data_IF_617210295985
#
_entry.id   IF_617210295985
#
_cell.length_a   1.000
_cell.length_b   1.000
_cell.length_c   1.000
_cell.angle_alpha   90.00
_cell.angle_beta   90.00
_cell.angle_gamma   90.00
#
_symmetry.space_group_name_H-M   'P 1'
#
loop_
_entity.id
_entity.type
_entity.pdbx_description
1 polymer ?
#
# COMPACT_ATOMS: atom_id res chain seq x y z
N UNK A 1 54.20 39.42 -11.90
CA UNK A 1 53.41 38.93 -11.41
C UNK A 1 52.07 39.13 -11.63
N UNK A 2 51.22 38.60 -12.52
CA UNK A 2 50.20 38.58 -12.69
C UNK A 2 48.95 37.85 -13.18
N UNK A 3 48.67 37.11 -12.08
CA UNK A 3 48.04 36.06 -12.14
C UNK A 3 46.70 35.68 -10.67
N UNK A 4 45.99 36.70 -11.02
CA UNK A 4 44.82 36.59 -9.61
C UNK A 4 43.18 37.10 -10.64
N UNK A 5 43.29 37.48 -11.59
CA UNK A 5 41.94 38.43 -12.46
C UNK A 5 41.40 37.49 -12.97
N UNK A 6 42.03 36.19 -13.79
CA UNK A 6 41.07 35.31 -14.42
C UNK A 6 40.27 34.33 -13.25
N UNK A 7 40.72 34.19 -12.43
CA UNK A 7 40.44 32.71 -11.43
C UNK A 7 39.53 33.79 -10.40
N UNK A 8 39.29 34.80 -10.63
CA UNK A 8 37.79 35.60 -9.59
C UNK A 8 36.87 35.99 -10.90
N UNK A 9 37.11 36.12 -12.07
CA UNK A 9 35.77 35.83 -12.98
C UNK A 9 35.14 34.66 -13.26
N UNK A 10 35.74 33.63 -13.32
CA UNK A 10 35.17 32.19 -13.05
C UNK A 10 34.40 31.84 -11.77
N UNK A 11 34.90 32.38 -10.74
CA UNK A 11 33.89 31.90 -9.49
C UNK A 11 33.02 32.81 -9.66
N UNK A 12 32.85 34.02 -10.27
CA UNK A 12 31.56 34.63 -10.03
C UNK A 12 30.28 34.31 -11.42
N UNK A 13 30.65 33.18 -11.85
CA UNK A 13 29.95 32.61 -12.95
C UNK A 13 29.24 31.55 -12.53
N UNK A 14 29.95 30.69 -11.90
CA UNK A 14 29.16 29.32 -11.22
C UNK A 14 27.57 29.91 -10.16
N UNK A 15 28.24 30.73 -9.48
CA UNK A 15 27.24 31.08 -8.57
C UNK A 15 25.50 31.30 -8.72
N UNK A 16 25.51 31.42 -10.36
CA UNK A 16 24.25 31.92 -10.62
C UNK A 16 23.31 30.50 -11.30
N UNK A 17 23.45 29.43 -10.96
CA UNK A 17 22.67 28.05 -12.09
C UNK A 17 22.62 27.24 -10.37
N UNK A 18 22.42 27.96 -9.32
CA UNK A 18 21.34 27.02 -8.58
C UNK A 18 20.14 27.70 -8.30
N UNK A 19 19.38 28.14 -9.58
CA UNK A 19 17.55 28.17 -9.36
C UNK A 19 17.53 27.08 -8.32
N UNK A 20 17.43 26.66 -7.44
CA UNK A 20 16.46 25.59 -6.89
C UNK A 20 15.31 26.48 -7.31
N UNK A 21 14.59 25.24 -8.29
CA UNK A 21 13.20 25.32 -8.54
C UNK A 21 12.59 24.31 -7.24
N UNK A 22 11.93 25.62 -6.17
CA UNK A 22 11.61 25.59 -5.29
C UNK A 22 9.92 25.40 -6.01
N UNK A 23 9.56 23.89 -6.47
CA UNK A 23 8.41 23.51 -6.54
C UNK A 23 7.72 24.16 -5.42
N UNK A 24 7.09 24.54 -5.16
CA UNK A 24 6.27 24.60 -3.90
C UNK A 24 5.01 22.70 -4.28
N UNK A 25 5.06 22.16 -4.12
CA UNK A 25 4.63 20.65 -4.29
C UNK A 25 3.27 21.47 -2.99
N UNK A 26 1.98 20.60 -3.21
CA UNK A 26 0.85 20.58 -2.70
C UNK A 26 1.32 20.13 -1.37
N UNK A 27 0.83 20.64 -0.25
CA UNK A 27 1.51 20.07 1.33
C UNK A 27 0.56 19.37 1.78
N UNK A 28 -0.71 18.50 0.88
CA UNK A 28 -1.35 17.27 1.36
C UNK A 28 -2.19 17.69 2.01
N UNK A 29 -3.35 17.16 2.49
CA UNK A 29 -4.22 16.94 3.25
C UNK A 29 -4.38 17.03 4.43
N UNK A 30 -5.01 17.99 5.26
CA UNK A 30 -5.23 18.11 6.88
C UNK A 30 -6.85 18.10 7.25
N UNK A 31 -7.26 16.55 8.06
CA UNK A 31 -8.55 16.64 8.61
C UNK A 31 -9.32 16.98 6.90
N UNK A 32 -10.68 17.74 6.59
CA UNK A 32 -11.52 18.09 5.75
C UNK A 32 -10.82 18.70 4.39
N UNK A 33 -9.34 19.37 4.52
CA UNK A 33 -9.13 20.26 3.79
C UNK A 33 -7.86 19.45 3.04
N UNK A 34 -7.79 20.09 2.13
CA UNK A 34 -6.28 20.13 0.76
C UNK A 34 -5.45 21.22 1.23
N UNK A 35 -4.24 21.13 2.20
CA UNK A 35 -3.46 22.23 2.04
C UNK A 35 -2.95 22.61 0.74
N UNK A 36 -3.00 23.51 0.38
CA UNK A 36 -1.86 24.52 -0.82
C UNK A 36 -1.32 25.64 -0.61
N UNK A 37 -0.04 25.27 -0.94
CA UNK A 37 0.81 26.75 -0.45
C UNK A 37 0.86 27.42 -2.33
N UNK A 38 0.43 29.10 -1.99
CA UNK A 38 0.37 29.91 -2.69
C UNK A 38 1.50 29.71 -3.35
N UNK A 39 1.62 30.07 -5.05
CA UNK A 39 2.56 30.20 -5.44
C UNK A 39 2.60 31.78 -6.51
N UNK A 40 3.89 32.02 -6.78
CA UNK A 40 4.05 33.04 -7.57
C UNK A 40 3.15 33.47 -8.95
N UNK A 41 1.83 34.53 -8.71
CA UNK A 41 1.38 34.84 -9.81
C UNK A 41 -0.29 34.84 -9.92
N UNK A 42 -0.25 33.47 -8.49
CA UNK A 42 -1.63 32.72 -8.38
C UNK A 42 -2.66 33.57 -7.47
N UNK A 43 -3.80 33.64 -7.67
CA UNK A 43 -4.67 34.36 -6.93
C UNK A 43 -6.05 32.95 -6.51
N UNK A 44 -6.56 33.64 -5.53
CA UNK A 44 -8.06 33.01 -4.86
C UNK A 44 -8.94 32.48 -5.71
N UNK A 45 -9.26 33.26 -7.03
CA UNK A 45 -10.44 33.14 -8.31
C UNK A 45 -9.58 31.80 -9.17
N UNK A 46 -7.90 32.00 -9.56
CA UNK A 46 -7.78 30.89 -10.25
C UNK A 46 -7.25 29.94 -10.11
N UNK A 47 -7.04 29.39 -8.39
CA UNK A 47 -6.73 28.55 -7.64
C UNK A 47 -8.19 27.78 -7.64
N UNK A 48 -9.08 28.82 -7.63
CA UNK A 48 -10.80 28.15 -7.25
C UNK A 48 -10.89 27.50 -8.84
N UNK A 49 -10.36 27.81 -9.69
CA UNK A 49 -10.88 27.79 -11.23
C UNK A 49 -10.20 26.02 -11.37
N UNK A 50 -8.85 26.56 -11.03
CA UNK A 50 -7.50 25.01 -10.90
C UNK A 50 -8.62 23.38 -10.27
N UNK A 51 -8.88 23.62 -8.85
CA UNK A 51 -9.12 22.79 -8.01
C UNK A 51 -10.66 22.60 -8.27
N UNK A 52 -11.44 23.56 -8.38
CA UNK A 52 -13.40 23.33 -7.90
C UNK A 52 -14.15 23.28 -9.42
N UNK A 53 -13.23 24.02 -10.39
CA UNK A 53 -14.35 24.11 -11.63
C UNK A 53 -14.87 25.86 -11.71
N UNK A 54 -15.07 26.35 -10.44
CA UNK A 54 -16.38 26.92 -10.25
C UNK A 54 -15.58 28.21 -9.82
N UNK A 55 -14.63 29.35 -10.67
CA UNK A 55 -14.39 30.56 -10.58
C UNK A 55 -14.74 31.21 -8.92
N UNK A 56 -16.12 31.30 -8.51
CA UNK A 56 -16.56 31.57 -7.98
C UNK A 56 -16.92 31.07 -6.62
N UNK A 57 -16.25 30.00 -6.36
CA UNK A 57 -15.73 29.25 -5.03
C UNK A 57 -14.83 30.13 -4.51
N UNK A 58 -13.76 30.79 -4.88
CA UNK A 58 -12.95 31.67 -4.50
C UNK A 58 -13.44 32.83 -3.09
N UNK A 59 -14.92 32.83 -3.07
CA UNK A 59 -15.27 32.99 -1.64
C UNK A 59 -15.34 32.44 -0.81
N UNK A 60 -15.47 30.76 -0.68
CA UNK A 60 -15.54 30.23 0.44
C UNK A 60 -14.83 29.87 0.48
N UNK A 61 -13.30 29.61 0.03
CA UNK A 61 -11.90 29.56 0.49
C UNK A 61 -11.52 30.61 0.64
N UNK A 62 -11.98 32.03 0.49
CA UNK A 62 -11.67 33.33 1.12
C UNK A 62 -11.99 32.99 3.23
N UNK A 63 -13.25 32.69 2.94
CA UNK A 63 -14.09 32.44 4.43
C UNK A 63 -13.04 31.47 5.03
N UNK A 64 -12.99 30.37 4.75
CA UNK A 64 -12.75 29.00 5.34
C UNK A 64 -11.28 29.39 5.66
N UNK A 65 -10.11 30.72 5.27
CA UNK A 65 -8.67 31.18 5.48
C UNK A 65 -9.04 32.14 6.13
N UNK A 66 -10.24 32.88 6.58
CA UNK A 66 -10.20 34.25 7.12
C UNK A 66 -9.31 35.35 6.30
N UNK A 67 -9.08 35.24 5.07
CA UNK A 67 -8.80 36.35 4.47
C UNK A 67 -9.35 37.65 4.19
N UNK A 68 -8.84 38.91 4.85
CA UNK A 68 -9.64 39.86 5.01
C UNK A 68 -9.52 40.80 3.62
N UNK A 69 -7.88 40.90 2.93
CA UNK A 69 -7.89 41.18 1.53
C UNK A 69 -7.14 40.26 0.56
N UNK A 70 -7.99 39.84 -0.37
CA UNK A 70 -7.26 38.80 -1.09
C UNK A 70 -6.71 38.96 -2.72
N UNK A 71 -6.50 40.78 -2.38
CA UNK A 71 -5.50 41.14 -3.57
C UNK A 71 -3.78 41.06 -2.63
N UNK A 72 -4.06 40.98 -1.50
CA UNK A 72 -2.25 40.83 -0.67
C UNK A 72 -2.36 39.81 -0.02
N UNK A 73 -2.90 38.58 -0.54
CA UNK A 73 -2.59 37.22 0.04
C UNK A 73 -0.73 36.75 -0.26
N UNK A 74 -0.53 36.46 1.29
CA UNK A 74 1.18 36.19 1.28
C UNK A 74 1.42 35.07 -0.50
N UNK A 75 2.25 35.33 -0.85
CA UNK A 75 3.54 34.00 -1.44
C UNK A 75 3.49 32.92 -0.15
N UNK A 76 3.74 31.72 -0.93
CA UNK A 76 4.17 31.09 -0.07
C UNK A 76 3.21 30.83 1.31
N UNK A 77 1.85 31.32 1.71
CA UNK A 77 1.09 31.07 2.46
C UNK A 77 0.08 29.93 2.30
N UNK A 78 0.17 28.89 3.40
CA UNK A 78 -0.53 27.69 2.79
C UNK A 78 -2.37 27.72 3.40
N UNK A 79 -2.75 27.45 2.18
CA UNK A 79 -4.28 27.83 1.75
C UNK A 79 -5.15 26.20 2.15
N UNK A 80 -6.21 26.52 3.09
CA UNK A 80 -7.12 25.29 3.74
C UNK A 80 -8.42 25.59 2.33
N UNK A 81 -8.17 24.72 1.28
CA UNK A 81 -9.33 23.90 0.55
C UNK A 81 -10.13 22.95 0.83
N UNK A 82 -11.39 23.09 1.14
CA UNK A 82 -12.23 22.49 1.68
C UNK A 82 -12.47 21.37 0.44
N UNK A 83 -12.44 19.67 0.75
CA UNK A 83 -12.47 18.90 0.22
C UNK A 83 -14.11 19.14 -0.82
N UNK A 84 -14.79 19.45 0.42
CA UNK A 84 -16.52 19.49 -0.26
C UNK A 84 -16.25 20.34 -1.70
N UNK A 85 -15.34 21.39 -1.66
CA UNK A 85 -14.93 22.07 -2.85
C UNK A 85 -14.48 21.80 -4.15
N UNK A 86 -13.61 20.54 -3.95
CA UNK A 86 -12.79 20.16 -5.02
C UNK A 86 -13.50 19.05 -5.86
N UNK A 87 -13.37 19.61 -7.26
CA UNK A 87 -13.96 18.53 -7.93
C UNK A 87 -13.38 16.79 -7.68
N UNK A 88 -14.53 15.96 -8.15
CA UNK A 88 -13.98 14.55 -7.84
C UNK A 88 -13.76 14.13 -9.29
N UNK A 89 -13.07 13.78 -9.56
CA UNK A 89 -12.92 12.68 -11.03
C UNK A 89 -12.44 11.39 -10.90
N UNK A 90 -13.08 10.14 -11.76
CA UNK A 90 -13.39 8.84 -11.60
C UNK A 90 -11.13 9.01 -11.57
N UNK A 91 -10.76 7.70 -11.11
CA UNK A 91 -9.65 7.12 -11.20
C UNK A 91 -9.59 5.97 -11.32
N UNK A 92 -8.14 5.37 -11.81
CA UNK A 92 -8.33 4.03 -11.78
C UNK A 92 -7.41 3.57 -11.17
N UNK A 93 -7.30 2.02 -11.24
CA UNK A 93 -6.15 1.25 -10.42
C UNK A 93 -5.24 0.00 -11.61
N UNK A 94 -4.34 0.32 -11.60
CA UNK A 94 -3.02 -0.65 -12.16
C UNK A 94 -3.12 -2.23 -11.87
N UNK A 95 -2.65 -2.88 -12.68
CA UNK A 95 -2.32 -4.44 -12.06
C UNK A 95 -0.86 -3.99 -12.08
N UNK A 96 -0.23 -4.63 -10.85
CA UNK A 96 0.77 -4.21 -10.70
C UNK A 96 1.48 -5.86 -10.89
N UNK A 97 1.00 -6.57 -10.40
CA UNK A 97 1.49 -7.75 -10.31
C UNK A 97 0.05 -9.09 -10.11
N UNK A 98 -0.06 -9.93 -10.49
CA UNK A 98 -0.79 -11.09 -10.93
C UNK A 98 -0.35 -12.28 -10.78
N UNK A 99 -1.20 -13.53 -9.72
CA UNK A 99 -0.55 -14.98 -9.63
C UNK A 99 -1.43 -15.63 -9.24
N UNK A 100 -1.93 -16.71 -10.11
CA UNK A 100 -3.13 -17.27 -9.96
C UNK A 100 -4.05 -17.16 -10.84
N UNK A 101 -5.70 -17.80 -9.96
CA UNK A 101 -6.95 -17.19 -10.69
C UNK A 101 -7.23 -16.12 -9.76
N UNK A 102 -7.35 -15.24 -10.66
CA UNK A 102 -7.73 -13.75 -10.17
C UNK A 102 -9.52 -13.28 -11.18
N UNK A 103 -10.74 -13.31 -10.64
CA UNK A 103 -11.66 -12.74 -11.34
C UNK A 103 -11.79 -11.02 -11.21
N UNK A 104 -12.62 -10.66 -11.76
CA UNK A 104 -12.94 -9.13 -11.23
C UNK A 104 -13.64 -9.44 -12.22
N UNK A 105 -15.23 -8.72 -12.23
CA UNK A 105 -16.56 -8.91 -12.12
C UNK A 105 -17.12 -10.23 -12.56
N UNK A 106 -16.52 -11.20 -11.60
CA UNK A 106 -16.80 -13.05 -12.56
C UNK A 106 -16.23 -13.38 -13.43
N UNK A 107 -15.45 -12.48 -14.15
CA UNK A 107 -14.58 -12.75 -15.18
C UNK A 107 -13.17 -12.70 -15.25
N UNK A 108 -12.11 -13.65 -15.95
CA UNK A 108 -10.77 -13.89 -15.13
C UNK A 108 -9.76 -12.77 -15.87
N UNK A 109 -8.89 -12.23 -15.41
CA UNK A 109 -8.01 -11.38 -16.07
C UNK A 109 -6.77 -11.40 -16.24
N UNK A 110 -6.04 -10.58 -16.63
CA UNK A 110 -4.59 -11.00 -17.01
C UNK A 110 -4.40 -9.04 -16.56
N UNK A 111 -2.84 -8.71 -16.82
CA UNK A 111 -2.01 -7.72 -16.13
C UNK A 111 -2.42 -6.48 -16.67
N UNK A 112 -3.17 -6.16 -18.10
CA UNK A 112 -3.67 -5.14 -18.50
C UNK A 112 -5.08 -4.73 -18.35
N UNK A 113 -5.32 -5.75 -17.83
CA UNK A 113 -7.16 -4.62 -16.79
C UNK A 113 -6.63 -3.96 -16.29
N UNK A 114 -7.17 -2.52 -16.06
CA UNK A 114 -7.89 -1.81 -15.13
C UNK A 114 -8.67 -1.86 -14.53
N UNK A 115 -8.41 -1.66 -13.12
CA UNK A 115 -9.57 -1.77 -12.01
C UNK A 115 -10.16 -0.44 -11.53
N UNK A 116 -11.63 -0.01 -11.48
CA UNK A 116 -12.33 0.76 -11.26
C UNK A 116 -13.34 0.74 -10.07
N UNK A 117 -13.97 1.67 -10.18
CA UNK A 117 -14.87 1.93 -9.06
C UNK A 117 -15.93 1.11 -9.41
N UNK A 118 -16.11 0.26 -8.56
CA UNK A 118 -17.68 -0.69 -8.81
C UNK A 118 -17.29 -1.89 -9.23
N UNK A 119 -15.97 -1.86 -9.99
CA UNK A 119 -15.45 -3.71 -9.65
C UNK A 119 -15.14 -4.28 -8.65
N UNK A 120 -15.83 -5.81 -9.01
CA UNK A 120 -15.81 -6.47 -7.23
C UNK A 120 -14.33 -7.92 -7.90
N UNK A 121 -13.29 -7.59 -6.89
CA UNK A 121 -12.12 -8.79 -7.29
C UNK A 121 -12.25 -10.06 -6.25
N UNK A 122 -12.15 -11.28 -6.87
CA UNK A 122 -12.22 -12.36 -6.61
C UNK A 122 -11.05 -13.21 -6.55
N UNK A 123 -10.08 -12.91 -5.34
CA UNK A 123 -8.84 -14.10 -5.25
C UNK A 123 -9.41 -15.43 -4.90
N UNK A 124 -8.76 -16.81 -6.25
CA UNK A 124 -8.47 -18.02 -5.50
C UNK A 124 -7.60 -18.72 -4.59
N UNK A 125 -7.78 -19.53 -4.37
CA UNK A 125 -6.66 -20.24 -3.37
C UNK A 125 -5.13 -20.08 -4.37
N UNK A 126 -4.22 -19.85 -3.97
CA UNK A 126 -3.00 -19.40 -4.03
C UNK A 126 -2.48 -18.41 -4.81
N UNK A 127 -3.22 -17.46 -5.30
CA UNK A 127 -4.00 -16.51 -6.17
C UNK A 127 -3.72 -14.95 -5.41
N UNK A 128 -2.98 -13.94 -5.68
CA UNK A 128 -3.06 -12.98 -5.42
C UNK A 128 -2.84 -12.04 -6.55
N UNK A 129 -3.27 -10.73 -6.27
CA UNK A 129 -3.40 -9.49 -6.99
C UNK A 129 -2.85 -8.10 -6.29
N UNK A 130 -1.93 -7.55 -7.13
CA UNK A 130 -1.41 -6.03 -6.26
C UNK A 130 -1.53 -5.12 -7.30
N UNK A 131 -2.63 -4.28 -6.67
CA UNK A 131 -2.60 -2.64 -7.76
C UNK A 131 -1.88 -1.66 -7.38
N UNK A 132 -1.66 -0.98 -7.93
CA UNK A 132 -1.14 0.45 -8.05
C UNK A 132 -2.00 1.36 -8.46
N UNK A 133 -2.49 2.80 -7.30
CA UNK A 133 -3.20 3.45 -7.54
C UNK A 133 -2.50 4.68 -8.24
N UNK A 134 -3.25 6.12 -8.60
CA UNK A 134 -3.01 6.63 -9.07
C UNK A 134 -1.54 7.93 -8.41
N UNK A 135 -1.81 7.80 -6.77
CA UNK A 135 -0.97 8.64 -6.06
C UNK A 135 0.25 7.17 -5.54
N UNK A 136 0.37 6.67 -6.35
CA UNK A 136 1.49 5.19 -5.65
C UNK A 136 1.07 4.05 -4.31
N UNK A 137 0.05 4.64 -3.59
CA UNK A 137 -0.35 3.69 -3.00
C UNK A 137 -0.84 2.25 -3.89
N UNK A 138 -0.08 1.35 -2.84
CA UNK A 138 -0.07 -0.22 -3.32
C UNK A 138 -1.47 -0.95 -2.42
N UNK A 139 -2.11 -1.71 -3.06
CA UNK A 139 -3.41 -2.69 -2.82
C UNK A 139 -2.76 -4.15 -2.88
N UNK A 140 -2.77 -4.62 -2.17
CA UNK A 140 -2.73 -6.29 -2.21
C UNK A 140 -3.84 -6.69 -1.64
N UNK A 141 -4.24 -7.76 -2.24
CA UNK A 141 -5.58 -9.19 -1.90
C UNK A 141 -5.15 -10.09 -2.31
N UNK A 142 -4.39 -10.74 -1.32
CA UNK A 142 -3.99 -12.28 -0.92
C UNK A 142 -5.51 -13.00 -1.59
N UNK A 143 -4.68 -14.81 -1.26
CA UNK A 143 -5.79 -15.67 -1.67
C UNK A 143 -7.16 -15.37 -0.72
N UNK A 144 -8.18 -16.26 -1.31
CA UNK A 144 -9.30 -16.71 -0.71
C UNK A 144 -10.05 -15.28 -0.24
N UNK A 145 -10.33 -14.03 -1.22
CA UNK A 145 -10.66 -12.87 -0.42
C UNK A 145 -11.85 -12.25 -1.78
N UNK A 146 -12.61 -11.34 -1.18
CA UNK A 146 -13.76 -11.45 -1.91
C UNK A 146 -13.40 -9.18 -1.57
N UNK A 147 -13.33 -8.72 -2.55
CA UNK A 147 -13.18 -7.11 -2.61
C UNK A 147 -13.96 -6.14 -3.57
N UNK A 148 -14.75 -5.19 -2.62
CA UNK A 148 -15.62 -4.52 -3.92
C UNK A 148 -14.26 -2.78 -3.81
N UNK A 149 -13.94 -2.38 -4.96
CA UNK A 149 -13.81 -1.19 -4.82
C UNK A 149 -15.04 -0.33 -4.55
N UNK A 150 -15.07 -0.05 -4.03
CA UNK A 150 -16.49 1.01 -3.51
C UNK A 150 -16.29 2.60 -4.18
N UNK A 151 -15.22 2.67 -3.45
CA UNK A 151 -14.93 4.28 -4.35
C UNK A 151 -13.45 4.29 -4.70
N UNK A 152 -13.07 4.92 -6.01
CA UNK A 152 -11.84 5.55 -6.54
C UNK A 152 -11.80 6.66 -7.51
N UNK A 153 -11.44 7.96 -6.42
CA UNK A 153 -11.23 8.79 -7.28
C UNK A 153 -10.25 9.76 -7.43
N UNK A 154 -9.75 10.56 -7.64
CA UNK A 154 -9.14 11.77 -7.32
C UNK A 154 -9.24 13.17 -7.22
N UNK A 155 -9.07 13.60 -6.55
CA UNK A 155 -9.17 14.96 -6.03
C UNK A 155 -8.74 16.15 -7.75
N UNK A 156 -9.29 16.61 -8.07
CA UNK A 156 -8.91 17.76 -9.69
C UNK A 156 -7.56 18.65 -8.81
N UNK A 157 -6.74 18.23 -9.66
CA UNK A 157 -5.27 19.01 -9.43
C UNK A 157 -4.62 18.95 -8.10
N UNK A 158 -4.83 18.59 -7.43
CA UNK A 158 -4.31 17.64 -6.08
C UNK A 158 -3.10 16.85 -5.68
N UNK A 159 -3.53 15.81 -6.58
CA UNK A 159 -2.21 14.46 -6.54
C UNK A 159 -2.78 13.29 -5.59
N UNK A 160 -4.48 13.98 -4.53
CA UNK A 160 -5.13 13.10 -3.77
C UNK A 160 -5.60 12.22 -4.52
N UNK A 161 -6.14 11.38 -3.65
CA UNK A 161 -7.34 10.26 -4.58
C UNK A 161 -8.09 10.26 -2.67
N UNK A 162 -9.51 9.33 -3.60
CA UNK A 162 -10.36 9.06 -2.75
C UNK A 162 -10.77 7.81 -2.83
N UNK A 163 -10.04 6.48 -2.13
CA UNK A 163 -10.26 5.33 -2.20
C UNK A 163 -10.83 4.75 -1.44
N UNK A 164 -11.66 3.41 -1.36
CA UNK A 164 -12.89 3.10 -0.46
C UNK A 164 -12.75 1.42 -1.02
N UNK A 165 -12.01 0.57 0.24
CA UNK A 165 -12.26 -0.93 -0.28
C UNK A 165 -13.02 -1.46 0.87
N UNK A 166 -14.09 -2.39 -0.04
CA UNK A 166 -14.75 -3.37 1.00
C UNK A 166 -14.31 -4.47 0.79
N UNK A 167 -13.97 -5.02 2.10
CA UNK A 167 -13.58 -6.60 2.52
C UNK A 167 -14.87 -7.35 2.09
N UNK A 168 -15.56 -8.60 1.79
CA UNK A 168 -16.59 -9.23 1.78
C UNK A 168 -16.27 -10.24 2.76
N UNK A 169 -15.06 -10.78 2.36
CA UNK A 169 -14.33 -11.68 3.25
C UNK A 169 -12.63 -11.96 2.89
N UNK A 170 -12.13 -12.34 3.04
CA UNK A 170 -10.61 -12.34 3.38
C UNK A 170 -9.79 -11.31 3.48
N UNK A 171 -9.16 -11.15 2.78
CA UNK A 171 -8.00 -9.87 3.39
C UNK A 171 -7.40 -9.06 2.45
N UNK A 172 -7.04 -7.88 2.94
CA UNK A 172 -6.37 -6.93 2.00
C UNK A 172 -5.24 -6.41 2.96
N UNK A 173 -4.51 -6.04 2.12
CA UNK A 173 -3.19 -4.87 2.49
C UNK A 173 -2.91 -4.00 1.87
N UNK A 174 -2.79 -2.87 2.31
CA UNK A 174 -2.62 -1.69 1.72
C UNK A 174 -1.26 -0.76 2.24
N UNK A 175 -0.25 -0.25 1.64
CA UNK A 175 0.73 0.76 1.62
C UNK A 175 0.28 1.80 0.53
N UNK A 176 -0.52 3.20 2.01
CA UNK A 176 -0.57 3.68 1.37
C UNK A 176 -0.04 5.75 0.91
N UNK A 177 -0.12 5.89 0.17
CA UNK A 177 1.00 6.99 -0.51
C UNK A 177 2.36 6.80 0.42
N UNK A 178 3.38 6.83 -0.43
CA UNK A 178 4.79 6.61 0.01
C UNK A 178 5.23 7.92 0.15
N UNK A 179 4.77 8.83 -0.86
CA UNK A 179 5.48 10.13 -1.19
C UNK A 179 5.04 10.88 -0.24
N UNK A 180 4.88 10.36 1.23
CA UNK A 180 4.05 11.63 2.40
C UNK A 180 3.35 12.80 2.09
N UNK A 181 2.83 12.93 1.05
CA UNK A 181 2.07 14.39 0.70
C UNK A 181 0.58 14.60 0.81
N UNK A 182 0.68 13.38 1.54
CA UNK A 182 -1.06 12.55 2.33
C UNK A 182 -1.77 11.82 1.16
N UNK A 183 -2.94 11.55 1.60
CA UNK A 183 -4.07 11.13 0.73
C UNK A 183 -5.34 11.67 1.65
N UNK A 184 -6.16 12.24 0.78
CA UNK A 184 -7.48 12.78 0.61
C UNK A 184 -8.07 11.73 1.38
N UNK A 185 -8.53 10.41 1.04
CA UNK A 185 -9.33 9.62 2.06
C UNK A 185 -8.75 8.24 1.28
N UNK A 186 -8.39 7.56 2.46
CA UNK A 186 -8.40 5.97 2.52
C UNK A 186 -8.89 5.30 3.18
N UNK A 187 -10.27 3.84 2.87
CA UNK A 187 -10.64 3.84 3.89
C UNK A 187 -10.94 1.91 3.08
N UNK A 188 -10.76 1.02 4.55
CA UNK A 188 -11.01 -0.74 4.26
C UNK A 188 -12.02 -0.33 5.01
N UNK A 189 -13.04 -1.38 4.41
CA UNK A 189 -14.30 -1.36 5.33
C UNK A 189 -14.46 -2.64 5.27
N UNK A 190 -15.05 -3.36 5.98
CA UNK A 190 -15.30 -4.55 6.70
C UNK A 190 -16.99 -4.67 6.98
N UNK A 191 -17.31 -5.79 6.70
CA UNK A 191 -19.21 -5.89 7.24
C UNK A 191 -18.76 -5.13 8.60
N UNK A 192 -18.18 -4.88 9.62
CA UNK A 192 -18.30 -4.84 11.00
C UNK A 192 -17.20 -3.57 11.49
N UNK A 193 -16.78 -3.18 10.33
CA UNK A 193 -15.60 -2.18 11.10
C UNK A 193 -15.13 -0.86 9.83
N UNK A 194 -14.60 -0.32 10.25
CA UNK A 194 -13.80 0.71 9.59
C UNK A 194 -12.54 1.18 9.89
N UNK A 195 -11.61 1.10 8.69
CA UNK A 195 -10.15 1.55 8.98
C UNK A 195 -9.21 2.65 8.06
N UNK A 196 -9.73 3.74 9.16
CA UNK A 196 -9.32 4.95 8.15
C UNK A 196 -7.79 4.79 7.74
N UNK A 197 -6.93 4.97 6.56
CA UNK A 197 -5.71 4.97 6.76
C UNK A 197 -5.26 6.27 6.63
N UNK A 198 -3.80 6.49 6.57
CA UNK A 198 -2.98 8.03 6.32
C UNK A 198 -1.66 7.59 6.25
N UNK A 199 -1.15 7.54 5.01
CA UNK A 199 0.28 7.20 4.96
C UNK A 199 0.80 6.23 5.85
N UNK A 200 0.00 5.11 5.36
CA UNK A 200 0.30 3.45 6.48
C UNK A 200 1.25 2.37 5.65
N UNK A 201 1.16 1.59 6.36
CA UNK A 201 1.11 0.30 6.49
C UNK A 201 0.08 -0.86 7.07
N UNK A 202 -1.12 -0.90 6.45
CA UNK A 202 -2.30 -1.44 7.19
C UNK A 202 -2.57 -3.00 6.86
N UNK A 203 -3.22 -3.80 7.31
CA UNK A 203 -3.69 -5.08 6.59
C UNK A 203 -5.10 -5.24 7.24
N UNK A 204 -6.36 -5.53 7.01
CA UNK A 204 -7.81 -5.85 7.37
C UNK A 204 -8.27 -7.42 6.82
N UNK A 205 -8.75 -8.17 7.54
CA UNK A 205 -9.32 -9.36 7.72
C UNK A 205 -11.12 -8.80 7.60
N UNK A 206 -11.92 -9.78 6.86
CA UNK A 206 -12.99 -10.18 7.31
C UNK A 206 -13.65 -11.38 7.01
N UNK A 207 -14.29 -12.02 7.81
CA UNK A 207 -14.54 -13.07 8.44
C UNK A 207 -15.85 -13.24 9.21
N UNK A 208 -16.62 -13.91 8.28
CA UNK A 208 -18.19 -14.34 9.00
C UNK A 208 -18.10 -14.71 10.34
N UNK A 209 -16.80 -15.86 10.71
CA UNK A 209 -17.53 -16.47 11.80
C UNK A 209 -16.41 -15.28 13.20
N UNK A 210 -15.65 -15.23 12.35
CA UNK A 210 -14.73 -14.23 13.52
C UNK A 210 -14.98 -12.57 13.47
N UNK A 211 -15.58 -12.27 12.62
CA UNK A 211 -15.68 -10.58 12.45
C UNK A 211 -14.43 -10.33 11.56
N UNK A 212 -13.65 -8.67 12.42
CA UNK A 212 -12.92 -8.70 10.97
C UNK A 212 -11.84 -7.65 12.79
N UNK A 213 -10.67 -7.76 11.64
CA UNK A 213 -9.33 -7.59 11.97
C UNK A 213 -8.95 -6.49 11.03
N UNK A 214 -7.78 -5.31 11.81
CA UNK A 214 -6.88 -4.77 11.48
C UNK A 214 -5.72 -4.62 12.19
N UNK A 215 -4.67 -4.62 11.32
CA UNK A 215 -2.94 -4.09 12.10
C UNK A 215 -2.24 -3.02 11.46
N UNK A 216 -1.79 -2.40 11.61
CA UNK A 216 -1.18 -1.38 11.82
C UNK A 216 0.37 -1.48 11.61
N UNK A 217 1.24 -1.53 11.02
CA UNK A 217 2.57 -2.10 10.65
C UNK A 217 3.48 -0.85 10.66
N UNK A 218 3.22 0.68 9.86
CA UNK A 218 3.04 1.66 10.09
C UNK A 218 2.13 2.87 10.20
N UNK A 219 3.37 4.14 10.87
CA UNK A 219 1.91 5.37 10.77
C UNK A 219 0.92 5.15 12.24
N UNK A 220 -0.61 6.37 11.66
CA UNK A 220 -1.35 6.22 12.40
C UNK A 220 -2.71 5.87 11.55
N UNK A 221 -3.49 4.95 12.46
CA UNK A 221 -5.02 4.75 11.55
C UNK A 221 -6.05 5.39 12.83
N UNK A 222 -7.35 5.49 11.81
CA UNK A 222 -8.75 5.48 13.05
C UNK A 222 -9.26 4.30 12.55
N UNK A 223 -9.83 3.60 13.64
CA UNK A 223 -10.32 2.00 13.29
C UNK A 223 -11.87 2.44 13.75
N UNK A 224 -13.06 2.05 13.19
CA UNK A 224 -14.79 2.39 13.86
C UNK A 224 -14.93 0.98 13.91
N UNK A 225 -15.21 0.57 14.84
CA UNK A 225 -16.53 -0.61 14.91
C UNK A 225 -17.83 -0.10 14.73
N UNK A 226 -18.56 -1.30 14.16
CA UNK A 226 -19.91 -0.81 13.48
C UNK A 226 -21.11 -0.82 14.84
N UNK A 227 -20.63 -1.53 15.98
CA UNK A 227 -21.48 -1.00 17.36
C UNK A 227 -21.41 0.49 18.05
N UNK A 228 -20.15 0.63 17.61
CA UNK A 228 -19.96 1.94 18.01
C UNK A 228 -19.36 2.99 17.04
N UNK A 229 -20.15 3.46 16.00
CA UNK A 229 -19.68 4.52 15.05
C UNK A 229 -19.51 6.00 15.41
N UNK A 230 -19.82 6.24 16.82
CA UNK A 230 -19.45 7.90 16.82
C UNK A 230 -17.91 7.30 17.95
N UNK A 231 -17.13 6.24 17.74
CA UNK A 231 -16.31 6.36 18.74
C UNK A 231 -15.11 5.79 17.60
N UNK A 232 -14.07 6.32 16.98
CA UNK A 232 -12.73 6.18 16.90
C UNK A 232 -11.87 5.44 17.77
N UNK A 233 -11.28 4.26 17.44
CA UNK A 233 -10.23 3.53 18.25
C UNK A 233 -9.11 4.28 17.39
N UNK A 234 -8.13 5.02 17.98
CA UNK A 234 -6.62 5.58 17.29
C UNK A 234 -5.67 4.01 17.51
N UNK A 235 -5.08 3.61 16.09
CA UNK A 235 -3.83 2.89 16.46
C UNK A 235 -2.84 3.25 15.84
N UNK A 236 -1.63 2.74 16.60
CA UNK A 236 -0.12 3.57 16.39
C UNK A 236 0.49 2.00 15.96
N UNK A 237 1.70 2.64 14.91
CA UNK A 237 2.41 1.59 14.61
C UNK A 237 2.64 0.24 15.43
N UNK A 238 2.75 -1.30 14.96
CA UNK A 238 2.71 -2.21 15.30
C UNK A 238 1.56 -2.87 16.36
N UNK A 239 0.36 -1.80 16.38
CA UNK A 239 -0.54 -2.51 17.02
C UNK A 239 -2.10 -2.95 16.08
N UNK A 240 -2.58 -3.90 16.65
CA UNK A 240 -3.67 -4.63 16.14
C UNK A 240 -5.01 -4.38 16.56
N UNK A 241 -5.57 -4.57 16.18
CA UNK A 241 -7.39 -4.37 16.66
C UNK A 241 -8.22 -5.86 16.19
N UNK A 242 -9.34 -6.25 17.00
CA UNK A 242 -10.47 -6.87 16.11
C UNK A 242 -12.02 -6.26 16.48
N UNK A 243 -12.65 -6.77 16.00
CA UNK A 243 -13.94 -6.10 16.48
C UNK A 243 -14.78 -7.78 16.10
N UNK A 244 -15.93 -7.92 16.92
CA UNK A 244 -16.33 -9.18 17.03
C UNK A 244 -17.72 -9.52 16.10
N UNK A 245 -18.37 -10.85 15.46
CA UNK A 245 -19.22 -10.39 14.26
C UNK A 245 -20.32 -9.36 14.34
N UNK A 246 -21.02 -8.93 15.55
CA UNK A 246 -21.65 -8.08 16.05
C UNK A 246 -21.31 -6.65 16.21
N UNK A 247 -20.07 -6.40 15.51
CA UNK A 247 -19.43 -5.15 15.15
C UNK A 247 -18.88 -4.39 16.66
N UNK A 248 -18.68 -5.44 18.15
CA UNK A 248 -18.11 -4.33 19.13
C UNK A 248 -16.53 -4.60 18.77
N UNK A 249 -15.89 -3.49 19.57
CA UNK A 249 -14.45 -3.36 18.96
C UNK A 249 -13.53 -4.39 20.46
N UNK A 250 -12.82 -4.94 20.18
CA UNK A 250 -11.89 -5.48 21.27
C UNK A 250 -11.03 -4.61 21.36
N UNK A 251 -10.14 -5.03 22.21
CA UNK A 251 -8.45 -4.42 23.10
C UNK A 251 -7.29 -3.79 21.88
N UNK A 252 -7.22 -3.22 21.99
CA UNK A 252 -5.81 -2.84 21.03
C UNK A 252 -4.56 -3.83 21.85
N UNK A 253 -3.89 -4.18 20.76
CA UNK A 253 -3.60 -5.60 20.82
C UNK A 253 -1.88 -5.16 20.37
N UNK A 254 -0.69 -5.62 21.30
CA UNK A 254 0.55 -4.81 20.26
C UNK A 254 1.17 -6.36 19.24
N UNK A 255 1.10 -6.27 18.15
CA UNK A 255 1.63 -7.20 17.16
C UNK A 255 2.47 -7.66 17.80
N UNK A 256 2.76 -8.83 17.63
CA UNK A 256 3.99 -9.85 17.76
C UNK A 256 5.42 -9.57 17.06
N UNK A 257 6.36 -9.93 17.51
CA UNK A 257 7.76 -9.14 16.83
C UNK A 257 7.77 -10.05 15.20
N UNK A 258 9.16 -10.01 14.30
CA UNK A 258 9.39 -10.42 13.48
C UNK A 258 10.13 -11.98 13.97
N UNK A 259 10.01 -12.87 13.81
CA UNK A 259 10.66 -13.84 14.01
C UNK A 259 12.11 -14.03 13.47
N UNK A 260 13.12 -14.66 13.81
CA UNK A 260 14.19 -15.06 13.16
C UNK A 260 14.27 -15.62 12.26
N UNK A 261 14.81 -16.15 11.29
CA UNK A 261 14.52 -17.31 10.18
C UNK A 261 15.76 -17.38 10.16
N UNK A 262 16.37 -18.58 9.35
CA UNK A 262 17.64 -19.26 9.47
C UNK A 262 17.32 -20.16 8.09
N UNK A 263 18.06 -19.96 6.77
CA UNK A 263 17.92 -20.40 5.51
C UNK A 263 18.63 -21.59 5.11
N UNK A 264 18.76 -22.85 4.75
CA UNK A 264 19.43 -23.76 4.42
C UNK A 264 18.99 -24.26 3.12
N UNK A 265 19.86 -24.19 2.55
CA UNK A 265 19.73 -25.20 1.13
C UNK A 265 19.60 -26.51 1.31
N UNK A 266 18.01 -26.99 0.72
CA UNK A 266 18.11 -28.75 1.10
C UNK A 266 18.23 -29.38 -0.15
N UNK A 267 17.76 -28.87 -1.11
CA UNK A 267 17.95 -29.00 -2.56
C UNK A 267 18.57 -28.27 -3.99
N UNK A 268 19.06 -28.36 -5.17
CA UNK A 268 19.15 -27.70 -6.07
C UNK A 268 18.15 -26.43 -5.93
N UNK A 269 16.63 -26.38 -5.77
CA UNK A 269 15.54 -25.49 -5.94
C UNK A 269 14.94 -25.09 -4.62
N UNK A 270 15.14 -26.06 -3.63
CA UNK A 270 14.33 -25.86 -2.26
C UNK A 270 15.20 -25.69 -1.05
N UNK A 271 14.68 -24.44 -0.37
CA UNK A 271 15.39 -23.96 0.53
C UNK A 271 14.63 -24.89 2.19
N UNK A 272 14.92 -25.16 3.11
CA UNK A 272 14.24 -25.25 4.46
C UNK A 272 14.74 -23.65 5.50
N UNK A 273 13.31 -23.14 5.84
CA UNK A 273 13.10 -22.03 6.70
C UNK A 273 13.12 -22.77 8.06
N UNK A 274 14.22 -22.30 8.57
CA UNK A 274 13.69 -22.51 10.13
C UNK A 274 13.85 -21.20 10.93
N UNK A 275 12.44 -20.99 11.76
CA UNK A 275 11.66 -20.16 12.31
C UNK A 275 12.05 -20.39 13.41
N UNK A 276 12.54 -19.21 14.39
CA UNK A 276 13.03 -19.27 15.92
C UNK A 276 11.29 -18.95 16.37
N UNK A 277 11.25 -19.76 17.31
CA UNK A 277 9.56 -19.32 17.92
C UNK A 277 9.38 -18.33 18.77
N UNK A 278 8.28 -18.04 18.53
CA UNK A 278 8.04 -16.21 19.30
C UNK A 278 7.09 -16.47 20.06
N UNK A 279 7.02 -15.81 21.31
CA UNK A 279 6.52 -16.31 22.44
C UNK A 279 4.72 -15.33 22.02
N UNK A 280 3.87 -16.35 22.22
CA UNK A 280 2.45 -15.71 21.79
C UNK A 280 1.95 -16.17 20.35
N UNK A 281 3.00 -16.78 19.62
CA UNK A 281 2.86 -17.01 17.81
C UNK A 281 1.96 -18.59 18.22
N UNK A 282 0.91 -18.73 17.54
CA UNK A 282 -0.08 -19.93 17.27
C UNK A 282 0.22 -20.70 15.99
N UNK A 283 0.96 -19.80 15.03
CA UNK A 283 1.00 -20.28 13.57
C UNK A 283 2.03 -18.98 13.38
N UNK A 284 2.91 -19.11 11.63
CA UNK A 284 3.08 -18.53 10.96
C UNK A 284 3.15 -18.13 9.60
N UNK A 285 3.02 -16.97 9.10
CA UNK A 285 2.13 -17.27 7.76
C UNK A 285 3.54 -16.74 7.02
N UNK A 286 4.33 -17.79 5.88
CA UNK A 286 5.37 -17.94 5.07
C UNK A 286 5.16 -17.32 3.83
N UNK A 287 5.55 -16.31 3.26
CA UNK A 287 5.62 -15.85 1.88
C UNK A 287 6.83 -16.17 1.23
N UNK A 288 6.51 -16.38 0.20
CA UNK A 288 7.71 -15.62 -1.22
C UNK A 288 7.25 -15.67 -2.16
N UNK A 289 8.03 -14.03 -2.89
CA UNK A 289 8.18 -13.62 -3.76
C UNK A 289 9.04 -13.17 -4.53
N UNK A 290 9.23 -12.45 -5.74
CA UNK A 290 10.00 -12.17 -6.80
C UNK A 290 10.27 -10.93 -6.19
N UNK A 291 9.75 -10.08 -4.90
CA UNK A 291 10.79 -8.98 -4.88
C UNK A 291 10.64 -8.55 -3.43
N UNK A 292 11.47 -7.76 -3.02
CA UNK A 292 11.86 -7.82 -1.42
C UNK A 292 10.45 -7.28 -0.88
N UNK A 293 9.74 -6.18 -1.64
CA UNK A 293 8.88 -5.82 -0.08
C UNK A 293 7.67 -6.38 -0.75
N UNK A 294 7.52 -7.89 -1.31
CA UNK A 294 6.71 -8.67 -1.27
C UNK A 294 5.65 -8.30 -1.83
N UNK A 295 5.36 -7.63 -3.01
CA UNK A 295 4.23 -7.60 -3.72
C UNK A 295 4.08 -8.94 -5.12
N UNK A 296 5.20 -8.91 -5.72
CA UNK A 296 5.45 -9.87 -6.92
C UNK A 296 5.36 -11.53 -5.70
N UNK A 297 4.00 -11.53 -5.28
CA UNK A 297 3.80 -12.78 -4.48
C UNK A 297 3.80 -14.09 -5.46
N UNK A 298 4.47 -15.26 -5.19
CA UNK A 298 4.39 -16.77 -5.97
C UNK A 298 4.01 -17.36 -5.16
N UNK A 299 3.56 -17.34 -3.98
CA UNK A 299 2.95 -18.56 -2.65
C UNK A 299 2.77 -17.95 -1.56
N UNK A 300 1.80 -18.19 -0.69
CA UNK A 300 1.96 -18.08 0.45
C UNK A 300 1.17 -19.59 1.11
N UNK A 301 1.74 -19.59 2.45
CA UNK A 301 1.75 -20.87 3.48
C UNK A 301 1.63 -20.34 4.86
N UNK A 302 0.28 -20.99 5.42
CA UNK A 302 0.62 -20.65 6.81
C UNK A 302 0.93 -22.11 7.34
N UNK A 303 1.84 -22.36 8.48
CA UNK A 303 2.13 -23.45 9.18
C UNK A 303 2.34 -22.77 10.75
N UNK A 304 2.19 -24.04 11.53
CA UNK A 304 1.80 -24.09 12.64
C UNK A 304 3.13 -24.59 13.39
N UNK A 305 4.22 -24.88 12.94
CA UNK A 305 5.17 -25.86 13.17
C UNK A 305 6.19 -24.56 12.68
N UNK A 306 7.33 -24.43 13.77
CA UNK A 306 8.25 -23.10 12.99
C UNK A 306 9.61 -23.57 12.18
N UNK A 307 8.89 -23.78 11.37
CA UNK A 307 9.83 -24.81 10.06
C UNK A 307 9.11 -25.11 8.60
N UNK A 308 9.33 -24.41 7.96
CA UNK A 308 8.61 -24.70 6.44
C UNK A 308 9.92 -24.57 5.41
N UNK A 309 9.14 -25.26 4.05
CA UNK A 309 10.34 -25.56 2.58
C UNK A 309 9.40 -24.31 1.43
N UNK A 310 10.58 -23.89 0.75
CA UNK A 310 10.23 -22.57 0.12
C UNK A 310 11.32 -22.89 -1.42
N UNK A 311 10.67 -22.54 -2.41
CA UNK A 311 11.38 -22.68 -3.35
C UNK A 311 11.00 -21.09 -4.54
N UNK A 312 11.67 -21.21 -5.85
CA UNK A 312 11.67 -20.45 -5.99
C UNK A 312 11.04 -20.75 -7.76
N UNK A 313 10.39 -20.27 -8.68
CA UNK A 313 9.73 -20.73 -9.58
C UNK A 313 11.35 -21.14 -11.04
N UNK A 314 12.25 -20.93 -10.42
CA UNK A 314 13.33 -21.12 -11.60
C UNK A 314 14.93 -20.20 -11.05
N UNK A 315 16.02 -20.59 -11.99
CA UNK A 315 17.17 -19.87 -11.39
C UNK A 315 16.65 -17.72 -11.24
N UNK A 316 16.98 -17.74 -9.64
CA UNK A 316 16.91 -16.17 -9.77
C UNK A 316 16.94 -15.98 -8.35
N UNK A 317 17.00 -14.44 -7.65
CA UNK A 317 16.77 -14.09 -6.49
C UNK A 317 15.33 -14.16 -5.93
N UNK A 318 14.81 -14.83 -4.82
CA UNK A 318 13.74 -14.84 -4.42
C UNK A 318 13.66 -14.02 -2.85
N UNK A 319 12.81 -13.65 -2.05
CA UNK A 319 12.69 -13.20 -1.05
C UNK A 319 11.30 -14.08 -0.30
N UNK A 320 11.89 -14.88 1.02
CA UNK A 320 10.94 -15.49 1.82
C UNK A 320 10.38 -14.53 2.78
N UNK A 321 9.29 -14.22 3.40
CA UNK A 321 9.06 -13.48 4.38
C UNK A 321 7.89 -14.26 5.30
N UNK A 322 8.19 -14.26 6.63
CA UNK A 322 7.75 -14.85 7.69
C UNK A 322 7.18 -13.99 9.02
N UNK A 323 6.18 -14.25 9.16
CA UNK A 323 5.42 -13.28 10.26
C UNK A 323 4.81 -14.34 11.53
N UNK A 324 5.07 -13.63 12.39
CA UNK A 324 4.02 -14.51 13.43
C UNK A 324 2.88 -14.01 13.56
N UNK A 325 1.71 -15.37 13.85
CA UNK A 325 0.72 -14.92 14.14
C UNK A 325 0.14 -15.05 15.59
N UNK A 326 -0.64 -14.29 16.00
CA UNK A 326 -1.26 -14.93 17.90
C UNK A 326 -2.18 -15.08 17.91
N UNK A 327 -2.82 -15.78 18.87
CA UNK A 327 -4.13 -16.46 19.48
C UNK A 327 -5.54 -15.45 18.53
N UNK A 328 -5.20 -14.29 18.65
CA UNK A 328 -6.38 -13.24 17.72
C UNK A 328 -6.20 -13.14 16.31
N UNK A 329 -5.18 -14.01 15.76
CA UNK A 329 -5.10 -14.32 14.19
C UNK A 329 -4.73 -12.88 13.83
N UNK A 330 -4.03 -12.00 15.08
CA UNK A 330 -3.26 -11.13 14.65
C UNK A 330 -1.95 -11.70 14.08
N UNK A 331 -1.42 -10.76 12.70
CA UNK A 331 -0.13 -11.21 12.53
C UNK A 331 1.06 -9.69 12.88
N UNK A 332 2.15 -10.10 13.38
CA UNK A 332 2.91 -9.08 13.52
C UNK A 332 4.00 -8.63 12.02
N UNK A 333 5.01 -7.83 12.17
CA UNK A 333 6.13 -7.70 11.32
C UNK A 333 6.50 -8.39 10.19
N UNK A 334 7.07 -8.78 9.40
CA UNK A 334 7.73 -9.70 8.21
C UNK A 334 8.86 -9.58 8.71
N UNK A 335 10.17 -10.24 8.98
CA UNK A 335 11.19 -10.73 8.68
C UNK A 335 11.61 -10.92 7.38
N UNK A 336 12.03 -10.70 6.52
CA UNK A 336 12.55 -10.78 4.86
C UNK A 336 13.94 -11.44 4.99
N UNK A 337 14.25 -12.24 4.12
CA UNK A 337 15.40 -12.75 3.47
C UNK A 337 15.72 -13.56 1.95
N UNK A 338 16.45 -13.00 1.64
CA UNK A 338 17.07 -13.24 0.47
C UNK A 338 17.35 -15.00 0.36
N UNK A 339 16.94 -15.43 -0.86
CA UNK A 339 17.44 -16.77 -1.53
C UNK A 339 17.82 -16.91 -2.55
N UNK A 340 18.47 -17.28 -3.32
CA UNK A 340 19.05 -17.67 -4.50
C UNK A 340 18.70 -19.01 -5.12
N UNK A 341 18.33 -19.33 -5.92
CA UNK A 341 18.14 -20.61 -6.61
C UNK A 341 19.06 -20.22 -8.23
N UNK A 342 20.16 -21.10 -8.18
CA UNK A 342 21.44 -21.29 -9.20
C UNK A 342 20.74 -22.07 -10.30
N UNK A 343 20.28 -23.17 -10.02
CA UNK A 343 20.09 -24.28 -10.48
C UNK A 343 19.44 -23.94 -11.71
N UNK A 344 19.51 -24.42 -13.35
CA UNK A 344 18.26 -24.52 -13.98
C UNK A 344 17.88 -25.76 -14.21
N UNK A 345 16.13 -25.82 -14.11
CA UNK A 345 15.50 -26.90 -13.93
C UNK A 345 14.41 -26.67 -13.89
N UNK A 346 12.89 -27.47 -14.59
CA UNK A 346 11.88 -27.24 -14.58
C UNK A 346 11.14 -28.04 -13.37
N UNK A 347 10.64 -27.55 -12.49
CA UNK A 347 9.14 -28.63 -11.37
C UNK A 347 7.84 -28.51 -12.51
N UNK A 348 7.97 -29.98 -12.17
CA UNK A 348 6.96 -30.92 -12.30
C UNK A 348 5.48 -29.98 -11.35
N UNK A 349 4.30 -30.57 -11.88
CA UNK A 349 2.82 -30.30 -11.13
C UNK A 349 2.90 -31.36 -9.66
N UNK A 350 3.53 -32.40 -9.65
CA UNK A 350 3.77 -32.90 -8.88
C UNK A 350 4.95 -32.63 -7.92
N UNK A 351 5.87 -31.73 -8.18
CA UNK A 351 6.77 -31.22 -7.22
C UNK A 351 7.98 -31.87 -6.84
N UNK A 352 7.92 -32.66 -7.73
CA UNK A 352 9.59 -33.32 -8.71
C UNK A 352 10.37 -32.22 -9.16
N UNK A 353 11.59 -31.62 -8.75
CA UNK A 353 12.59 -31.56 -9.52
C UNK A 353 13.22 -32.04 -10.58
N UNK A 354 13.03 -31.72 -12.23
CA UNK A 354 14.05 -32.23 -13.02
C UNK A 354 15.06 -31.27 -13.49
N UNK A 355 16.29 -31.36 -12.57
CA UNK A 355 17.09 -30.24 -13.05
C UNK A 355 18.72 -30.93 -13.51
N UNK A 356 18.94 -30.33 -14.49
CA UNK A 356 20.26 -30.33 -14.67
C UNK A 356 21.51 -29.53 -14.55
N UNK A 357 22.31 -30.59 -13.99
CA UNK A 357 23.74 -29.41 -13.75
C UNK A 357 24.58 -28.49 -14.86
N UNK A 358 24.36 -29.03 -15.75
CA UNK A 358 25.06 -28.61 -16.94
C UNK A 358 24.12 -28.97 -18.40
N UNK A 359 23.57 -28.09 -19.04
CA UNK A 359 23.34 -28.26 -20.22
C UNK A 359 21.95 -27.67 -20.92
N UNK A 360 21.26 -27.41 -21.95
CA UNK A 360 20.02 -26.85 -22.17
C UNK A 360 18.93 -27.92 -22.09
N UNK A 361 17.84 -28.20 -21.84
CA UNK A 361 17.05 -28.97 -21.55
C UNK A 361 16.12 -28.91 -23.35
N UNK A 362 16.09 -30.29 -23.78
CA UNK A 362 15.58 -30.29 -25.38
C UNK A 362 13.65 -30.16 -24.58
N UNK A 363 13.71 -29.05 -25.10
CA UNK A 363 11.76 -29.31 -25.20
C UNK A 363 11.05 -30.14 -25.69
N UNK A 364 10.77 -31.59 -25.55
CA UNK A 364 9.94 -32.52 -25.96
C UNK A 364 8.37 -31.62 -25.95
N UNK A 365 8.17 -31.48 -26.96
CA UNK A 365 6.43 -31.14 -27.33
C UNK A 365 5.70 -32.82 -27.14
N UNK A 366 4.87 -32.62 -26.39
CA UNK A 366 3.44 -33.94 -26.55
C UNK A 366 2.29 -33.03 -26.65
#
# INVERSE_FOLDING_TARGET
MRINTFLRLLLLNIACLLTLDIHAQPAGAHEDHFLYQIKPGETLSSLSETFTSKQSNWKAIQKSNRIANTRKVPIGMTLKIPFSLIDEEPDQAKVLYLTGNVLVNNQPIDKNRVIAEADTIITGTQSNITLVLSDESKVQIPPDSTVLVKRLRKFRGTGLIDAIFNIETGKLAAHASPKKTGVGRFEIRTPVSITGVRGTVVRAEASQQAGSSSELLNGKAAFIAAASRDQSVHLNANQGITATPKGQAGDIIELLPPPEIQLKQSSPFEFKVAIQPVTGATSYLVRVSNDISGYDVLFTETVKKPEARVTGSGKGTYYVSVRSIDSNQLAGADAVHPFTITATGIMTESGVSIGTQSGPLLQTQY
#
